data_IF_963570397711
#
_entry.id   IF_963570397711
#
_cell.length_a   1.000
_cell.length_b   1.000
_cell.length_c   1.000
_cell.angle_alpha   90.00
_cell.angle_beta   90.00
_cell.angle_gamma   90.00
#
_symmetry.space_group_name_H-M   'P 1'
#
loop_
_entity.id
_entity.type
_entity.pdbx_description
1 polymer ?
#
# COMPACT_ATOMS: atom_id res chain seq x y z
N UNK A 1 -100.29 19.04 14.30
CA UNK A 1 -100.47 17.81 14.46
C UNK A 1 -99.05 17.12 15.09
N UNK A 2 -99.02 16.04 15.17
CA UNK A 2 -98.00 14.90 15.47
C UNK A 2 -97.42 14.52 14.73
N UNK A 3 -96.31 14.44 14.59
CA UNK A 3 -94.76 13.52 15.14
C UNK A 3 -94.79 12.27 14.23
N UNK A 4 -93.54 11.71 14.02
CA UNK A 4 -92.70 10.45 14.41
C UNK A 4 -91.52 10.46 13.49
N UNK A 5 -90.30 10.22 13.38
CA UNK A 5 -89.36 9.35 12.53
C UNK A 5 -88.92 8.13 12.81
N UNK A 6 -88.82 7.28 12.04
CA UNK A 6 -87.24 6.97 12.01
C UNK A 6 -87.13 6.41 10.66
N UNK A 7 -85.10 6.30 10.47
CA UNK A 7 -84.46 5.03 10.89
C UNK A 7 -84.36 3.85 10.21
N UNK A 8 -83.16 3.85 9.41
CA UNK A 8 -82.46 2.83 8.85
C UNK A 8 -81.14 3.75 8.50
N UNK A 9 -79.24 3.16 9.05
CA UNK A 9 -78.99 1.84 9.20
C UNK A 9 -78.98 0.92 7.98
N UNK A 10 -77.92 0.89 7.75
CA UNK A 10 -76.63 -0.28 7.74
C UNK A 10 -75.31 0.30 6.17
N UNK A 11 -74.23 0.32 6.04
CA UNK A 11 -73.07 -0.57 6.31
C UNK A 11 -72.38 0.61 5.97
N UNK A 12 -70.87 0.41 6.28
CA UNK A 12 -70.00 0.87 5.45
C UNK A 12 -68.55 0.87 6.47
N UNK A 13 -68.30 -0.27 6.93
CA UNK A 13 -66.67 -0.55 7.20
C UNK A 13 -65.80 0.76 8.05
N UNK A 14 -65.49 -0.12 9.46
CA UNK A 14 -64.31 0.46 10.24
C UNK A 14 -62.76 -0.25 9.79
N UNK A 15 -62.11 0.94 10.22
CA UNK A 15 -60.78 0.62 10.79
C UNK A 15 -59.66 1.79 10.44
N UNK A 16 -59.84 2.26 11.96
CA UNK A 16 -59.00 3.62 12.28
C UNK A 16 -57.49 2.40 12.35
N UNK A 17 -56.29 3.39 12.22
CA UNK A 17 -55.07 3.66 13.38
C UNK A 17 -53.62 3.94 12.47
N UNK A 18 -53.06 4.80 12.78
CA UNK A 18 -52.62 5.76 13.09
C UNK A 18 -50.86 5.34 12.34
N UNK A 19 -50.20 5.84 11.35
CA UNK A 19 -48.76 6.32 11.24
C UNK A 19 -47.72 7.06 11.72
N UNK A 20 -47.24 6.87 12.75
CA UNK A 20 -46.33 7.48 13.76
C UNK A 20 -45.33 6.43 13.01
N UNK A 21 -44.33 7.50 12.88
CA UNK A 21 -42.70 7.59 12.58
C UNK A 21 -41.67 6.29 12.58
N UNK A 22 -41.80 6.14 11.53
CA UNK A 22 -40.02 6.16 11.07
C UNK A 22 -39.80 6.63 9.84
N UNK A 23 -39.31 7.73 10.38
CA UNK A 23 -37.61 8.72 9.83
C UNK A 23 -36.98 7.45 9.81
N UNK A 24 -37.01 6.92 7.88
CA UNK A 24 -36.21 6.27 7.59
C UNK A 24 -35.17 6.73 7.63
N UNK A 25 -34.19 6.60 8.92
CA UNK A 25 -32.81 6.72 8.25
C UNK A 25 -32.17 5.63 7.42
N UNK A 26 -32.59 6.04 5.91
CA UNK A 26 -31.59 6.15 5.10
C UNK A 26 -30.17 6.33 5.57
N UNK A 27 -29.92 6.10 6.41
CA UNK A 27 -28.33 6.10 6.73
C UNK A 27 -28.22 5.19 5.22
N UNK A 28 -27.66 6.45 4.04
CA UNK A 28 -26.80 5.84 3.04
C UNK A 28 -25.24 5.06 3.77
N UNK A 29 -25.71 4.04 4.23
CA UNK A 29 -24.16 2.90 4.02
C UNK A 29 -24.76 2.88 2.73
N UNK A 30 -23.74 4.17 1.87
CA UNK A 30 -23.01 3.78 0.48
C UNK A 30 -22.10 2.65 0.82
N UNK A 31 -22.39 1.82 0.67
CA UNK A 31 -21.58 0.71 0.47
C UNK A 31 -20.27 1.18 -0.13
N UNK A 32 -19.48 1.75 0.24
CA UNK A 32 -17.85 1.70 0.11
C UNK A 32 -17.41 0.82 -0.05
N UNK A 33 -17.88 0.50 -1.48
CA UNK A 33 -16.71 -0.88 -2.22
C UNK A 33 -15.20 -0.18 -1.82
N UNK A 34 -14.96 -1.06 -0.76
CA UNK A 34 -13.65 -0.55 -0.18
C UNK A 34 -12.66 -1.17 -1.00
N UNK A 35 -12.25 -0.83 -2.64
CA UNK A 35 -11.31 -1.49 -3.49
C UNK A 35 -10.57 -0.37 -4.64
N UNK A 36 -10.40 0.81 -3.80
CA UNK A 36 -8.92 1.15 -4.85
C UNK A 36 -7.84 1.10 -4.00
N UNK A 37 -6.93 0.83 -4.99
CA UNK A 37 -5.35 0.93 -4.20
C UNK A 37 -5.31 2.00 -3.36
N UNK A 38 -6.10 3.02 -3.24
CA UNK A 38 -5.68 4.18 -2.79
C UNK A 38 -6.08 4.30 -1.31
N UNK A 39 -7.18 3.45 -1.36
CA UNK A 39 -8.31 3.50 -0.28
C UNK A 39 -7.34 2.10 0.68
N UNK A 40 -6.61 1.41 -0.23
CA UNK A 40 -5.87 0.19 0.53
C UNK A 40 -4.53 0.69 1.10
N UNK A 41 -3.78 1.28 0.45
CA UNK A 41 -2.40 2.64 1.06
C UNK A 41 -2.94 3.39 2.13
N UNK A 42 -4.09 4.22 1.90
CA UNK A 42 -4.37 4.70 3.05
C UNK A 42 -4.87 4.36 4.46
N UNK A 43 -5.46 3.06 4.06
CA UNK A 43 -6.06 2.09 5.31
C UNK A 43 -4.82 1.49 6.03
N UNK A 44 -3.24 1.05 5.57
CA UNK A 44 -2.27 0.48 5.57
C UNK A 44 -1.65 1.43 6.50
N UNK A 45 -1.61 2.67 5.75
CA UNK A 45 -0.61 3.65 6.55
C UNK A 45 -1.10 4.06 8.07
N UNK A 46 -2.51 4.12 7.81
CA UNK A 46 -3.17 4.45 9.06
C UNK A 46 -2.88 3.02 10.11
N UNK A 47 -2.90 2.08 9.74
CA UNK A 47 -2.50 0.67 10.60
C UNK A 47 -1.32 0.96 11.09
N UNK A 48 -0.40 1.43 10.46
CA UNK A 48 1.40 1.17 10.37
C UNK A 48 1.48 2.13 11.37
N UNK A 49 0.77 3.95 11.52
CA UNK A 49 0.98 4.44 12.85
C UNK A 49 0.39 4.38 13.56
N UNK A 50 -0.96 3.93 13.68
CA UNK A 50 -1.51 3.57 15.38
C UNK A 50 -0.53 2.69 15.78
N UNK A 51 0.21 1.19 14.92
CA UNK A 51 0.94 0.59 15.52
C UNK A 51 2.73 1.36 15.97
N UNK A 52 2.52 2.88 15.85
CA UNK A 52 3.93 3.31 16.13
C UNK A 52 5.08 3.23 14.87
N UNK A 53 4.33 3.05 13.78
CA UNK A 53 5.67 3.10 12.40
C UNK A 53 5.38 4.07 12.20
N UNK A 54 6.49 4.70 11.57
CA UNK A 54 6.82 5.80 11.26
C UNK A 54 7.24 6.17 9.40
N UNK A 55 7.51 5.27 9.18
CA UNK A 55 7.72 4.71 7.72
C UNK A 55 6.41 4.59 6.36
N UNK A 56 6.38 5.02 5.70
CA UNK A 56 5.54 5.08 4.75
C UNK A 56 5.53 3.95 3.63
N UNK A 57 3.93 3.33 3.68
CA UNK A 57 3.53 2.34 2.63
C UNK A 57 3.28 3.03 1.57
N UNK A 58 3.35 2.63 0.05
CA UNK A 58 3.07 3.63 -1.20
C UNK A 58 3.43 2.31 -1.99
N UNK A 59 1.89 2.11 -2.74
CA UNK A 59 1.18 0.95 -3.52
C UNK A 59 1.68 1.97 -4.86
N UNK A 60 2.41 0.26 -5.90
CA UNK A 60 3.11 0.92 -7.31
C UNK A 60 1.29 1.01 -8.18
N UNK A 61 1.22 -0.49 -7.86
CA UNK A 61 -0.73 0.13 -8.29
C UNK A 61 -2.00 1.10 -7.60
N UNK A 62 -1.05 1.90 -7.46
CA UNK A 62 -2.43 3.00 -7.34
C UNK A 62 -3.13 3.72 -8.11
N UNK A 63 -4.08 4.13 -8.15
CA UNK A 63 -4.98 4.14 -9.84
C UNK A 63 -4.10 6.10 -10.08
N UNK A 64 -3.64 6.74 -8.49
CA UNK A 64 -3.40 7.94 -9.08
C UNK A 64 -1.85 7.89 -9.83
N UNK A 65 -0.83 6.88 -10.57
CA UNK A 65 0.23 6.64 -11.09
C UNK A 65 0.14 5.48 -11.40
N UNK A 66 -0.33 4.44 -11.53
CA UNK A 66 -0.43 2.95 -11.68
C UNK A 66 -0.27 3.04 -13.38
N UNK A 67 -1.11 3.73 -14.26
CA UNK A 67 -0.82 4.31 -15.60
C UNK A 67 0.29 4.73 -16.09
N UNK A 68 0.75 5.36 -15.30
CA UNK A 68 2.26 6.43 -15.54
C UNK A 68 3.34 5.18 -16.62
N UNK A 69 3.47 5.70 -17.89
CA UNK A 69 4.47 4.74 -18.66
C UNK A 69 6.20 4.81 -17.94
N UNK A 70 6.29 3.46 -17.92
CA UNK A 70 7.07 2.93 -17.37
C UNK A 70 7.71 1.72 -17.96
N UNK A 71 8.80 1.83 -18.59
CA UNK A 71 8.91 0.57 -19.70
C UNK A 71 8.81 0.65 -21.00
N UNK A 72 9.71 -0.28 -21.69
CA UNK A 72 9.32 -0.91 -22.81
C UNK A 72 9.25 -2.30 -23.68
N UNK A 73 8.97 -2.69 -24.10
CA UNK A 73 9.00 -3.93 -25.10
C UNK A 73 8.38 -5.54 -24.59
N UNK A 74 7.55 -4.99 -23.75
CA UNK A 74 6.38 -5.73 -23.04
C UNK A 74 5.18 -5.45 -23.31
N UNK A 75 3.88 -5.95 -23.19
CA UNK A 75 2.72 -6.10 -23.31
C UNK A 75 2.19 -4.85 -22.11
N UNK A 76 2.71 -4.70 -20.78
CA UNK A 76 2.81 -3.82 -19.74
C UNK A 76 3.55 -2.79 -19.69
N UNK A 77 3.94 -1.60 -19.78
CA UNK A 77 4.60 -0.96 -19.84
C UNK A 77 4.63 0.50 -19.36
N UNK A 78 4.21 0.22 -17.37
CA UNK A 78 3.50 1.29 -16.33
C UNK A 78 4.33 0.98 -15.10
N UNK A 79 4.03 1.96 -13.95
CA UNK A 79 4.22 2.04 -13.07
C UNK A 79 3.48 0.63 -12.24
N UNK A 80 2.38 0.61 -12.12
CA UNK A 80 1.95 -0.93 -11.74
C UNK A 80 2.50 -1.68 -11.88
N UNK A 81 3.08 -2.17 -13.31
CA UNK A 81 3.60 -3.34 -13.48
C UNK A 81 5.18 -3.84 -13.43
N UNK A 82 5.97 -2.74 -13.53
CA UNK A 82 7.84 -2.38 -13.17
C UNK A 82 8.05 -1.66 -12.16
N UNK A 83 7.14 -0.91 -11.34
CA UNK A 83 7.38 0.20 -10.98
C UNK A 83 7.75 -0.13 -9.35
N UNK A 84 8.05 -1.40 -8.88
CA UNK A 84 8.67 -1.49 -7.51
C UNK A 84 9.53 -1.06 -6.57
N UNK A 85 10.98 -0.95 -7.83
CA UNK A 85 12.18 -0.72 -7.45
C UNK A 85 11.61 1.45 -7.22
N UNK A 86 11.18 1.70 -8.41
CA UNK A 86 10.75 3.44 -8.37
C UNK A 86 10.02 3.47 -6.59
N UNK A 87 8.66 2.60 -6.63
CA UNK A 87 7.78 2.97 -5.62
C UNK A 87 8.91 2.57 -4.26
N UNK A 88 9.62 1.82 -4.30
CA UNK A 88 10.42 1.40 -2.79
C UNK A 88 11.37 2.84 -2.36
N UNK A 89 11.74 3.64 -3.81
CA UNK A 89 12.84 4.71 -3.20
C UNK A 89 11.90 5.96 -3.07
N UNK A 90 10.66 5.83 -3.83
CA UNK A 90 9.94 6.99 -3.06
C UNK A 90 9.55 6.56 -1.60
N UNK A 91 9.59 6.02 -1.39
CA UNK A 91 9.19 5.51 0.33
C UNK A 91 10.29 5.68 1.03
N UNK A 92 11.24 5.30 0.34
CA UNK A 92 13.11 5.85 1.40
C UNK A 92 13.11 7.25 1.21
N UNK A 93 12.33 7.89 0.12
CA UNK A 93 13.13 9.48 0.37
C UNK A 93 11.79 10.03 1.04
N UNK A 94 10.53 9.18 1.03
CA UNK A 94 9.42 10.01 1.77
C UNK A 94 9.75 9.79 3.26
N UNK A 95 10.44 8.64 3.84
CA UNK A 95 11.19 8.62 5.12
C UNK A 95 12.12 9.53 5.47
N UNK A 96 13.28 9.88 4.20
CA UNK A 96 14.02 10.89 4.66
C UNK A 96 13.91 12.02 4.78
N UNK A 97 12.71 12.89 3.87
CA UNK A 97 12.11 14.39 3.59
C UNK A 97 11.63 14.50 4.60
N UNK A 98 10.75 13.54 5.24
CA UNK A 98 9.37 14.13 6.49
C UNK A 98 8.40 14.45 5.24
N UNK A 99 8.51 14.33 4.44
CA UNK A 99 6.94 14.65 3.13
C UNK A 99 6.82 13.42 2.19
N UNK A 100 5.59 13.31 1.89
CA UNK A 100 5.19 12.19 0.71
C UNK A 100 5.94 12.58 -0.55
N UNK A 101 6.41 11.45 -0.70
CA UNK A 101 7.09 11.70 -1.94
C UNK A 101 6.44 10.95 -3.20
N UNK A 102 5.91 10.58 -4.16
CA UNK A 102 5.20 10.26 -4.96
C UNK A 102 6.18 9.24 -6.20
N UNK A 103 5.30 7.88 -6.44
CA UNK A 103 6.64 7.43 -7.81
C UNK A 103 6.75 7.89 -8.62
N UNK A 104 5.72 9.28 -9.04
CA UNK A 104 5.95 9.68 -10.22
C UNK A 104 7.30 11.26 -10.31
N UNK A 105 7.64 11.33 -8.92
CA UNK A 105 8.59 12.12 -9.27
C UNK A 105 10.22 11.69 -8.97
N UNK A 106 10.25 9.90 -8.56
CA UNK A 106 11.37 9.70 -8.64
C UNK A 106 11.41 8.87 -9.97
N UNK A 107 9.77 8.60 -11.01
CA UNK A 107 9.91 8.43 -12.27
C UNK A 107 10.65 9.40 -13.45
N UNK A 108 9.68 10.97 -12.65
CA UNK A 108 10.47 11.44 -13.89
C UNK A 108 11.61 12.33 -13.58
N UNK A 109 12.32 11.96 -12.56
CA UNK A 109 14.28 12.00 -12.41
C UNK A 109 14.64 10.91 -13.60
N UNK A 110 14.20 9.74 -12.98
CA UNK A 110 14.69 8.53 -13.70
C UNK A 110 14.91 8.27 -15.27
N UNK A 111 13.37 8.23 -15.73
CA UNK A 111 12.66 8.17 -17.09
C UNK A 111 13.17 6.34 -16.97
N UNK A 112 13.31 6.13 -17.95
CA UNK A 112 13.36 4.73 -18.27
C UNK A 112 14.63 4.61 -18.79
N UNK A 113 16.01 5.36 -18.02
CA UNK A 113 17.10 5.20 -18.21
C UNK A 113 17.93 4.14 -17.15
N UNK A 114 17.30 3.24 -16.45
CA UNK A 114 17.25 2.46 -15.65
C UNK A 114 16.45 1.27 -15.75
N UNK A 115 15.84 0.86 -16.68
CA UNK A 115 14.59 0.04 -17.43
C UNK A 115 15.58 -1.03 -18.11
N UNK A 116 15.16 -1.90 -17.56
CA UNK A 116 15.95 -2.97 -18.62
C UNK A 116 14.39 -4.24 -19.22
N UNK A 117 14.15 -4.33 -20.32
CA UNK A 117 13.53 -4.79 -21.13
C UNK A 117 13.38 -6.64 -20.00
N UNK A 118 12.51 -6.79 -19.62
CA UNK A 118 11.79 -8.30 -19.16
C UNK A 118 12.61 -8.03 -17.28
N UNK A 119 13.46 -7.10 -17.34
CA UNK A 119 14.11 -7.01 -16.01
C UNK A 119 13.26 -6.55 -15.08
N UNK A 120 12.78 -5.71 -15.68
CA UNK A 120 12.11 -4.06 -14.92
C UNK A 120 13.66 -3.54 -13.97
N UNK A 121 13.65 -2.83 -12.88
CA UNK A 121 14.41 -1.73 -13.03
C UNK A 121 16.28 -1.93 -12.67
N UNK A 122 16.99 -2.09 -13.02
CA UNK A 122 18.31 -2.12 -13.45
C UNK A 122 18.49 -1.18 -11.56
N UNK A 123 19.64 -2.24 -11.06
CA UNK A 123 20.30 -2.10 -9.59
C UNK A 123 20.86 -0.72 -9.73
N UNK A 124 21.00 -0.67 -10.84
CA UNK A 124 22.02 0.79 -10.90
C UNK A 124 21.40 2.14 -10.55
N UNK A 125 20.33 2.26 -10.24
CA UNK A 125 19.76 2.67 -10.13
C UNK A 125 19.71 3.53 -8.52
N UNK A 126 20.25 2.67 -7.81
CA UNK A 126 20.33 2.88 -6.15
C UNK A 126 21.33 3.74 -5.92
N UNK A 127 22.88 3.51 -6.84
CA UNK A 127 23.92 4.12 -6.43
C UNK A 127 23.52 5.73 -6.80
N UNK A 128 22.81 5.48 -8.67
CA UNK A 128 22.23 7.11 -8.80
C UNK A 128 21.49 7.45 -8.34
N UNK A 129 20.57 7.07 -7.25
CA UNK A 129 19.51 7.62 -6.41
C UNK A 129 19.96 8.38 -5.39
N UNK A 130 21.10 7.95 -4.78
CA UNK A 130 21.93 8.05 -3.36
C UNK A 130 22.23 9.03 -3.85
N UNK A 131 23.51 9.12 -5.14
CA UNK A 131 23.77 10.71 -5.46
C UNK A 131 23.12 11.80 -5.56
N UNK A 132 21.70 11.33 -6.57
CA UNK A 132 20.28 12.48 -6.90
C UNK A 132 20.46 13.25 -5.54
N UNK A 133 20.01 12.54 -4.31
CA UNK A 133 19.38 13.23 -3.42
C UNK A 133 20.21 12.82 -2.26
N UNK A 134 21.77 12.59 -2.46
CA UNK A 134 22.64 13.33 -1.36
C UNK A 134 22.98 12.03 -0.30
N UNK A 135 22.46 10.76 -0.67
CA UNK A 135 22.28 9.36 0.37
C UNK A 135 24.05 9.47 0.76
N UNK A 136 24.10 8.26 1.89
CA UNK A 136 25.28 7.68 1.46
C UNK A 136 24.40 6.22 1.75
N UNK A 137 25.22 5.19 0.04
CA UNK A 137 24.52 4.11 -0.16
C UNK A 137 25.70 3.15 0.03
N UNK A 138 24.93 1.86 0.97
CA UNK A 138 25.97 0.93 1.16
C UNK A 138 25.02 -0.51 1.03
N UNK A 139 25.88 -1.08 -0.34
CA UNK A 139 25.12 -2.41 -0.31
C UNK A 139 25.77 -3.46 0.55
N UNK A 140 24.77 -4.27 0.69
CA UNK A 140 24.81 -4.91 2.00
C UNK A 140 25.50 -6.42 1.34
N UNK A 141 24.83 -6.95 0.51
CA UNK A 141 24.22 -7.83 -0.36
C UNK A 141 23.65 -9.02 0.80
N UNK A 142 24.02 -10.04 0.81
CA UNK A 142 23.30 -11.06 1.27
C UNK A 142 24.20 -11.17 2.86
N UNK A 143 24.80 -10.22 3.29
CA UNK A 143 25.45 -10.57 4.39
C UNK A 143 24.42 -10.46 5.76
N UNK A 144 23.87 -11.51 6.27
CA UNK A 144 22.81 -11.52 7.77
C UNK A 144 23.42 -10.19 8.58
N UNK A 145 24.75 -10.36 9.03
CA UNK A 145 25.33 -9.47 10.39
C UNK A 145 25.24 -8.02 10.33
N UNK A 146 25.63 -7.67 8.33
CA UNK A 146 25.60 -6.59 7.83
C UNK A 146 23.96 -5.97 8.28
N UNK A 147 23.05 -6.09 7.33
CA UNK A 147 21.04 -6.54 7.56
C UNK A 147 21.18 -6.14 9.12
N UNK A 148 21.40 -7.08 9.76
CA UNK A 148 20.67 -6.95 11.22
C UNK A 148 21.60 -6.00 11.76
N UNK A 149 22.79 -5.13 11.65
CA UNK A 149 23.38 -4.20 11.87
C UNK A 149 22.44 -2.98 11.84
N UNK A 150 22.43 -2.55 10.54
CA UNK A 150 21.20 -1.34 9.79
C UNK A 150 20.26 -1.54 10.39
N UNK A 151 19.23 -3.07 10.55
CA UNK A 151 17.69 -2.66 11.02
C UNK A 151 18.13 -2.49 12.40
N UNK A 152 18.65 -2.86 13.82
CA UNK A 152 18.98 -2.40 15.04
C UNK A 152 19.40 -1.10 14.86
N UNK A 153 19.68 -0.36 13.75
CA UNK A 153 20.16 1.23 13.92
C UNK A 153 18.59 2.19 13.46
N UNK A 154 18.00 0.93 12.96
CA UNK A 154 16.39 1.72 12.69
C UNK A 154 16.37 2.08 11.50
N UNK A 155 17.29 1.94 11.01
CA UNK A 155 17.76 2.13 9.40
C UNK A 155 16.55 1.26 8.29
N UNK A 156 15.89 1.47 7.43
CA UNK A 156 14.95 1.22 6.27
C UNK A 156 16.16 0.45 5.27
N UNK A 157 15.97 -0.94 4.75
CA UNK A 157 16.89 -1.73 3.46
C UNK A 157 15.97 -1.40 2.63
N UNK A 158 16.44 -1.37 1.54
CA UNK A 158 15.50 -1.77 -0.35
C UNK A 158 16.06 -3.08 -0.19
N UNK A 159 15.44 -4.05 -0.44
CA UNK A 159 15.95 -5.82 -0.67
C UNK A 159 15.29 -5.66 -2.11
N UNK A 160 16.19 -6.66 -2.48
CA UNK A 160 15.82 -7.70 -3.81
C UNK A 160 15.64 -8.50 -3.51
N UNK A 161 14.32 -9.63 -3.58
CA UNK A 161 14.20 -10.89 -3.30
C UNK A 161 14.03 -11.87 -4.25
N UNK A 162 14.25 -12.96 -4.45
CA UNK A 162 14.02 -14.37 -5.73
C UNK A 162 12.54 -14.98 -5.33
N UNK A 163 12.30 -15.86 -6.61
CA UNK A 163 10.66 -16.48 -6.41
C UNK A 163 10.84 -17.30 -5.27
N UNK A 164 9.36 -17.55 -4.51
CA UNK A 164 9.08 -17.46 -2.70
C UNK A 164 8.04 -16.67 -2.48
N UNK A 165 8.02 -16.48 -1.24
CA UNK A 165 6.72 -16.12 -0.38
C UNK A 165 6.09 -14.61 -1.03
N UNK A 166 6.89 -14.04 -1.14
CA UNK A 166 6.74 -12.35 -1.70
C UNK A 166 6.43 -11.98 -3.42
N UNK A 167 6.58 -13.56 -4.08
CA UNK A 167 6.79 -12.82 -5.63
C UNK A 167 7.31 -14.26 -6.67
N UNK A 168 6.16 -14.72 -7.48
CA UNK A 168 6.72 -15.67 -8.34
C UNK A 168 8.15 -15.34 -9.43
N UNK A 169 8.73 -14.33 -9.57
CA UNK A 169 10.07 -13.70 -10.42
C UNK A 169 10.82 -13.20 -9.70
N UNK A 170 10.29 -12.19 -9.27
CA UNK A 170 11.64 -11.35 -8.52
C UNK A 170 10.95 -9.92 -8.30
N UNK A 171 11.42 -9.59 -7.17
CA UNK A 171 10.87 -8.00 -6.81
C UNK A 171 11.94 -7.23 -5.77
N UNK A 172 11.06 -5.93 -5.78
CA UNK A 172 12.05 -5.15 -4.75
C UNK A 172 10.81 -4.24 -3.86
N UNK A 173 11.48 -4.42 -2.74
CA UNK A 173 10.67 -4.27 -1.41
C UNK A 173 11.62 -3.42 -0.36
N UNK A 174 10.57 -2.87 0.75
CA UNK A 174 11.81 -2.10 1.99
C UNK A 174 11.05 -3.25 2.80
N UNK A 175 12.03 -3.20 3.70
CA UNK A 175 11.96 -3.85 5.05
C UNK A 175 12.19 -2.67 5.99
N UNK A 176 12.04 -2.96 7.01
CA UNK A 176 12.55 -2.07 8.52
C UNK A 176 12.08 -3.13 9.53
N UNK A 177 13.09 -2.88 11.21
CA UNK A 177 12.46 -3.41 11.74
C UNK A 177 11.31 -2.82 12.61
N UNK A 178 10.22 -3.67 13.25
CA UNK A 178 9.36 -2.88 13.69
C UNK A 178 9.45 -2.02 15.09
N UNK A 179 8.84 -1.16 15.50
CA UNK A 179 9.24 -0.47 16.76
C UNK A 179 8.56 -0.97 18.25
N UNK A 180 8.11 -2.21 17.96
CA UNK A 180 7.30 -2.97 19.12
C UNK A 180 7.61 -4.00 19.21
N UNK A 181 8.64 -4.67 18.69
CA UNK A 181 9.39 -6.52 18.67
C UNK A 181 11.02 -6.24 17.68
N UNK A 182 11.07 -7.02 18.31
CA UNK A 182 12.71 -7.20 17.42
C UNK A 182 12.25 -8.17 15.92
N UNK A 183 11.06 -8.33 15.44
CA UNK A 183 10.83 -9.14 14.14
C UNK A 183 10.45 -7.77 13.18
N UNK A 184 10.75 -7.70 11.80
CA UNK A 184 10.70 -7.50 10.39
C UNK A 184 9.43 -6.78 9.80
N UNK A 185 8.78 -5.95 9.36
CA UNK A 185 7.54 -5.44 8.62
C UNK A 185 8.43 -5.19 7.08
N UNK A 186 7.61 -5.75 6.17
CA UNK A 186 7.67 -5.76 4.93
C UNK A 186 6.77 -4.69 4.17
N UNK A 187 7.32 -3.81 3.75
CA UNK A 187 6.89 -2.27 2.92
C UNK A 187 6.97 -3.13 1.37
N UNK A 188 5.37 -3.99 0.71
CA UNK A 188 5.42 -4.18 -0.56
C UNK A 188 4.91 -3.35 -1.35
N UNK A 189 5.41 -2.53 -2.37
CA UNK A 189 4.77 -1.71 -2.92
C UNK A 189 4.00 -2.60 -4.33
N UNK A 190 3.50 -3.43 -3.93
CA UNK A 190 3.46 -4.94 -4.76
C UNK A 190 2.14 -5.56 -3.65
N UNK A 191 1.76 -5.08 -2.08
CA UNK A 191 0.79 -5.33 -1.37
C UNK A 191 -0.35 -5.21 -1.70
N UNK A 192 -1.32 -5.70 -0.97
CA UNK A 192 -2.50 -5.93 -2.11
C UNK A 192 -3.95 -6.23 -0.38
N UNK A 193 -5.04 -6.48 -0.51
CA UNK A 193 -6.17 -6.50 0.04
C UNK A 193 -6.11 -8.01 0.88
N UNK A 194 -5.29 -9.16 -0.05
CA UNK A 194 -5.57 -10.81 0.25
C UNK A 194 -3.72 -11.46 0.44
N UNK A 195 -2.94 -10.31 0.70
CA UNK A 195 -1.48 -10.09 1.12
C UNK A 195 -1.05 -9.77 2.79
N UNK A 196 -1.64 -8.43 2.74
CA UNK A 196 -1.30 -7.94 3.85
C UNK A 196 0.03 -7.89 4.39
N UNK A 197 1.48 -7.70 3.78
CA UNK A 197 2.59 -7.88 4.40
C UNK A 197 2.96 -6.75 5.33
N UNK A 198 2.48 -5.86 5.56
CA UNK A 198 2.50 -4.75 6.35
C UNK A 198 1.86 -5.16 7.53
N UNK A 199 0.98 -5.61 8.07
CA UNK A 199 0.68 -6.38 9.32
C UNK A 199 1.18 -7.78 9.68
N UNK A 200 1.77 -8.37 8.88
CA UNK A 200 2.55 -9.50 9.29
C UNK A 200 4.48 -9.26 9.82
N UNK A 201 4.62 -10.24 10.88
CA UNK A 201 5.58 -9.78 11.37
C UNK A 201 6.58 -11.42 10.76
N UNK A 202 7.94 -10.61 10.29
CA UNK A 202 8.73 -11.42 9.37
C UNK A 202 10.09 -11.48 10.92
N UNK A 203 10.83 -13.04 10.59
CA UNK A 203 11.98 -12.85 11.11
C UNK A 203 13.47 -12.60 10.11
N UNK A 204 14.47 -12.02 10.33
CA UNK A 204 15.48 -12.48 9.44
C UNK A 204 15.75 -13.76 8.57
N UNK A 205 15.75 -14.63 10.05
CA UNK A 205 15.77 -16.07 8.95
C UNK A 205 14.95 -16.27 7.99
N UNK A 206 13.87 -15.55 7.94
CA UNK A 206 13.04 -16.18 7.14
C UNK A 206 12.67 -15.41 5.64
N UNK A 207 13.84 -14.31 5.40
CA UNK A 207 13.92 -13.98 4.50
C UNK A 207 14.97 -14.00 3.77
N UNK A 208 15.68 -14.31 4.32
CA UNK A 208 17.30 -14.36 4.04
C UNK A 208 17.34 -15.48 2.98
N UNK A 209 16.88 -16.59 2.66
CA UNK A 209 16.96 -17.75 1.64
C UNK A 209 16.11 -16.94 0.29
N UNK A 210 15.49 -16.28 0.65
CA UNK A 210 14.67 -15.41 -0.47
C UNK A 210 15.65 -14.54 -1.24
N UNK A 211 16.64 -13.57 -0.66
CA UNK A 211 17.31 -12.60 -0.70
C UNK A 211 18.24 -12.55 -2.03
N UNK A 212 17.75 -11.60 -2.73
CA UNK A 212 18.66 -11.14 -3.61
C UNK A 212 20.01 -10.49 -3.64
N UNK A 213 19.67 -9.23 -3.28
CA UNK A 213 20.93 -8.44 -2.48
C UNK A 213 19.50 -7.11 -1.76
N UNK A 214 20.46 -6.77 -1.23
CA UNK A 214 20.21 -5.36 -0.04
C UNK A 214 21.04 -4.22 -0.31
N UNK A 215 20.16 -2.24 0.32
CA UNK A 215 20.80 -1.79 -0.04
C UNK A 215 20.31 -1.07 1.21
N UNK A 216 20.86 -0.61 1.59
CA UNK A 216 20.82 0.79 2.98
C UNK A 216 21.12 2.20 2.60
N UNK A 217 20.70 3.52 2.84
CA UNK A 217 20.67 4.21 2.54
C UNK A 217 20.63 5.36 4.13
N UNK A 218 21.95 6.49 4.28
CA UNK A 218 22.03 6.68 5.10
C UNK A 218 22.13 8.22 5.19
#
# INVERSE_FOLDING_TARGET
MRRIRPFSILLGIFLVVISLGILSTQIFHFDRVVNSQQDFSATANQYLQEHGQDFPLIIQTDPRWAQEAYGSGSDQNDLATNGCAITSLAMILSYREHRTVYPTEILQWSGNRYYETGQGTAWSIFPAFAQKYGFHLQELGKNQVKIQQHLNQNLPIVVSVTPGEFTDVGHIMVIKKSVQNEQLIIYDPNDRSDKEHYKQLYSLDRLMPQLANAWTFS
#
